data_IF_338994248247
#
_entry.id   IF_338994248247
#
_cell.length_a   1.000
_cell.length_b   1.000
_cell.length_c   1.000
_cell.angle_alpha   90.00
_cell.angle_beta   90.00
_cell.angle_gamma   90.00
#
_symmetry.space_group_name_H-M   'P 1'
#
loop_
_entity.id
_entity.type
_entity.pdbx_description
1 polymer ?
#
# COMPACT_ATOMS: atom_id res chain seq x y z
N UNK A 1 6.55 -21.89 63.22
CA UNK A 1 8.14 -21.65 62.65
C UNK A 1 7.78 -21.47 60.88
N UNK A 2 8.04 -20.05 60.59
CA UNK A 2 8.12 -19.91 59.58
C UNK A 2 9.69 -20.60 59.26
N UNK A 3 9.98 -20.39 57.52
CA UNK A 3 10.83 -19.49 56.89
C UNK A 3 10.42 -19.65 55.21
N UNK A 4 11.09 -19.37 54.17
CA UNK A 4 11.70 -17.88 54.06
C UNK A 4 11.24 -17.46 52.75
N UNK A 5 11.63 -15.98 52.60
CA UNK A 5 11.62 -15.28 51.15
C UNK A 5 12.54 -15.91 50.36
N UNK A 6 12.19 -15.97 48.94
CA UNK A 6 13.66 -15.97 48.07
C UNK A 6 13.46 -14.65 47.02
N UNK A 7 14.25 -14.03 47.09
CA UNK A 7 14.76 -12.76 46.43
C UNK A 7 15.04 -13.44 44.97
N UNK A 8 14.71 -12.56 43.79
CA UNK A 8 15.37 -13.12 42.72
C UNK A 8 15.52 -11.59 41.96
N UNK A 9 17.01 -11.37 42.08
CA UNK A 9 17.97 -10.16 41.51
C UNK A 9 17.46 -9.85 39.67
N UNK A 10 17.21 -8.38 39.77
CA UNK A 10 17.45 -8.37 38.35
C UNK A 10 18.60 -8.17 37.64
N UNK A 11 18.32 -8.86 36.78
CA UNK A 11 19.22 -9.19 35.91
C UNK A 11 19.11 -8.21 34.60
N UNK A 12 20.10 -6.65 34.26
CA UNK A 12 20.31 -5.94 33.06
C UNK A 12 20.26 -6.59 31.83
N UNK A 13 19.32 -6.56 31.11
CA UNK A 13 19.49 -7.35 29.79
C UNK A 13 19.80 -5.51 28.91
N UNK A 14 21.23 -5.73 28.72
CA UNK A 14 21.97 -4.53 28.10
C UNK A 14 21.53 -4.69 26.26
N UNK A 15 20.75 -3.54 25.46
CA UNK A 15 20.57 -3.87 24.08
C UNK A 15 21.18 -2.91 23.49
N UNK A 16 22.47 -2.97 22.71
CA UNK A 16 23.46 -2.48 22.44
C UNK A 16 22.82 -2.56 20.89
N UNK A 17 22.23 -1.08 20.73
CA UNK A 17 21.75 -0.37 19.12
C UNK A 17 22.98 -0.99 18.61
N UNK A 18 23.15 -1.64 17.54
CA UNK A 18 24.40 -1.69 16.47
C UNK A 18 23.81 -0.94 15.30
N UNK A 19 24.95 -0.26 15.20
CA UNK A 19 25.16 1.08 13.77
C UNK A 19 25.20 -0.09 12.93
N UNK A 20 24.19 0.30 11.39
CA UNK A 20 24.18 -0.40 10.22
C UNK A 20 25.42 -0.07 9.58
N UNK A 21 25.71 -1.96 9.10
CA UNK A 21 27.23 -2.44 8.50
C UNK A 21 27.10 -1.29 7.62
N UNK A 22 28.63 -1.39 6.91
CA UNK A 22 28.88 -1.06 5.49
C UNK A 22 28.00 -1.39 4.12
N UNK A 23 27.91 -2.57 4.65
CA UNK A 23 27.03 -3.52 3.62
C UNK A 23 25.23 -2.49 3.65
N UNK A 24 24.83 -2.49 4.67
CA UNK A 24 23.12 -1.84 4.81
C UNK A 24 23.49 -0.54 4.29
N UNK A 25 24.72 -0.04 4.72
CA UNK A 25 24.91 1.24 3.58
C UNK A 25 25.08 2.04 2.35
N UNK A 26 26.02 0.89 1.70
CA UNK A 26 25.86 0.66 0.39
C UNK A 26 24.38 0.06 -0.56
N UNK A 27 23.67 -0.91 0.33
CA UNK A 27 22.81 -1.28 -0.26
C UNK A 27 21.56 -0.24 0.10
N UNK A 28 21.45 0.79 0.60
CA UNK A 28 20.74 2.33 0.94
C UNK A 28 21.00 3.35 -0.34
N UNK A 29 22.47 3.34 -0.17
CA UNK A 29 22.72 4.15 -2.08
C UNK A 29 22.07 3.15 -3.44
N UNK A 30 22.26 2.13 -2.98
CA UNK A 30 22.29 1.31 -4.45
C UNK A 30 20.84 1.69 -4.53
N UNK A 31 19.84 1.26 -3.39
CA UNK A 31 18.03 1.97 -3.53
C UNK A 31 17.94 2.66 -3.88
N UNK A 32 18.55 4.07 -3.09
CA UNK A 32 18.52 5.49 -3.61
C UNK A 32 18.94 5.90 -5.69
N UNK A 33 19.90 5.15 -5.94
CA UNK A 33 20.30 5.07 -7.42
C UNK A 33 19.24 4.79 -8.19
N UNK A 34 18.79 3.38 -7.74
CA UNK A 34 17.72 2.93 -8.41
C UNK A 34 15.67 3.23 -8.71
N UNK A 35 15.96 4.20 -7.38
CA UNK A 35 14.61 4.99 -7.53
C UNK A 35 14.77 6.68 -8.56
N UNK A 36 15.80 6.68 -8.50
CA UNK A 36 16.72 7.76 -9.57
C UNK A 36 16.32 7.15 -11.07
N UNK A 37 17.19 6.05 -11.11
CA UNK A 37 17.16 5.89 -12.78
C UNK A 37 15.71 5.42 -13.54
N UNK A 38 15.01 4.84 -12.60
CA UNK A 38 13.37 4.42 -12.98
C UNK A 38 12.67 5.52 -13.33
N UNK A 39 12.92 7.04 -12.58
CA UNK A 39 12.18 8.29 -12.98
C UNK A 39 12.77 8.55 -14.23
N UNK A 40 13.88 9.07 -14.23
CA UNK A 40 14.60 9.16 -15.38
C UNK A 40 14.33 8.75 -16.85
N UNK A 41 14.50 7.32 -16.86
CA UNK A 41 13.82 7.08 -18.03
C UNK A 41 12.44 6.76 -18.56
N UNK A 42 11.36 7.40 -17.85
CA UNK A 42 10.07 7.86 -18.28
C UNK A 42 10.18 9.06 -18.75
N UNK A 43 10.91 9.60 -18.79
CA UNK A 43 11.17 11.36 -18.96
C UNK A 43 11.94 12.15 -19.71
N UNK A 44 12.34 11.05 -20.58
CA UNK A 44 13.64 11.49 -22.21
C UNK A 44 12.12 11.93 -23.11
N UNK A 45 11.65 13.21 -22.70
CA UNK A 45 11.73 14.29 -23.87
C UNK A 45 12.20 15.76 -23.60
N UNK A 46 12.93 16.36 -24.15
CA UNK A 46 13.68 17.71 -24.28
C UNK A 46 14.21 18.35 -23.39
N UNK A 47 15.88 17.94 -23.69
CA UNK A 47 17.32 18.90 -23.41
C UNK A 47 17.38 19.41 -22.32
N UNK A 48 18.37 19.37 -22.05
CA UNK A 48 19.56 19.45 -20.67
C UNK A 48 19.75 20.82 -20.28
N UNK A 49 19.78 21.51 -19.26
CA UNK A 49 20.97 21.91 -18.78
C UNK A 49 21.27 22.29 -17.22
N UNK A 50 22.43 22.07 -16.89
CA UNK A 50 23.01 21.55 -15.57
C UNK A 50 23.37 23.19 -14.95
N UNK A 51 23.03 23.32 -13.91
CA UNK A 51 23.63 24.08 -12.95
C UNK A 51 23.61 23.93 -11.76
N UNK A 52 24.88 23.68 -11.04
CA UNK A 52 25.17 23.35 -9.47
C UNK A 52 25.14 24.43 -8.59
N UNK A 53 24.27 24.44 -7.51
CA UNK A 53 24.03 25.81 -6.58
C UNK A 53 25.00 25.14 -5.51
N UNK A 54 26.00 26.07 -5.41
CA UNK A 54 26.52 26.22 -4.35
C UNK A 54 25.21 27.47 -3.29
N UNK A 55 25.67 27.79 -1.75
CA UNK A 55 25.37 28.43 -0.96
C UNK A 55 25.51 29.81 -1.28
N UNK A 56 24.04 30.64 -0.83
CA UNK A 56 23.56 31.40 -1.13
C UNK A 56 24.93 33.02 -0.63
N UNK A 57 25.13 33.70 -1.43
CA UNK A 57 25.45 35.51 -0.97
C UNK A 57 24.28 35.86 -0.93
N UNK A 58 24.54 36.86 -0.03
CA UNK A 58 23.40 38.34 -0.09
C UNK A 58 23.69 39.00 -1.22
N UNK A 59 22.55 40.08 -1.92
CA UNK A 59 22.34 41.21 -1.49
C UNK A 59 22.08 41.80 -3.11
N UNK A 60 20.74 43.28 -2.86
CA UNK A 60 20.78 44.04 -2.95
C UNK A 60 19.15 43.82 -4.49
N UNK A 61 18.28 45.13 -4.25
CA UNK A 61 17.29 45.18 -5.18
C UNK A 61 17.90 45.96 -6.25
N UNK A 62 17.53 45.59 -7.55
CA UNK A 62 17.64 46.46 -8.99
C UNK A 62 17.69 45.44 -9.66
N UNK A 63 16.81 45.83 -10.50
CA UNK A 63 16.35 45.12 -11.90
C UNK A 63 15.14 44.43 -11.89
N UNK A 64 14.22 44.20 -11.83
CA UNK A 64 12.59 44.03 -12.47
C UNK A 64 12.21 45.01 -13.72
N UNK A 65 12.71 45.73 -14.58
CA UNK A 65 11.90 45.99 -15.90
C UNK A 65 12.42 45.58 -16.79
N UNK A 66 11.30 44.77 -17.74
CA UNK A 66 10.54 44.82 -19.01
C UNK A 66 10.25 43.95 -19.61
N UNK A 67 9.36 44.18 -19.96
CA UNK A 67 8.39 42.91 -20.26
C UNK A 67 6.52 42.60 -19.90
N UNK A 68 5.67 43.64 -19.91
CA UNK A 68 4.53 43.66 -19.93
C UNK A 68 3.94 44.38 -20.76
N UNK A 69 3.22 43.25 -21.63
CA UNK A 69 2.33 43.78 -22.87
C UNK A 69 1.15 44.41 -22.02
N UNK A 70 0.34 45.26 -22.94
CA UNK A 70 -0.87 45.55 -22.20
C UNK A 70 -1.86 45.20 -22.56
N UNK A 71 -2.97 45.23 -21.27
CA UNK A 71 -4.27 44.66 -21.24
C UNK A 71 -4.69 44.91 -22.73
N UNK A 72 -5.93 43.72 -22.94
CA UNK A 72 -6.90 44.06 -23.61
C UNK A 72 -8.07 44.59 -23.59
N UNK A 73 -8.80 45.82 -24.60
CA UNK A 73 -9.81 46.42 -24.48
C UNK A 73 -11.11 45.45 -24.21
N UNK A 74 -11.71 45.90 -23.45
CA UNK A 74 -13.12 45.50 -22.65
C UNK A 74 -14.34 45.50 -23.49
N UNK A 75 -14.53 45.01 -24.26
CA UNK A 75 -15.96 44.77 -25.30
C UNK A 75 -16.96 43.97 -24.58
N UNK A 76 -17.89 44.64 -24.60
CA UNK A 76 -19.45 44.39 -24.07
C UNK A 76 -20.21 43.57 -25.49
N UNK A 77 -20.13 42.12 -25.25
CA UNK A 77 -21.63 41.67 -26.13
C UNK A 77 -21.64 40.18 -25.61
N UNK A 78 -22.67 39.89 -24.93
CA UNK A 78 -23.09 38.62 -24.41
C UNK A 78 -23.99 38.06 -26.13
N UNK A 79 -23.06 36.67 -26.55
CA UNK A 79 -23.41 35.66 -27.22
C UNK A 79 -22.94 33.98 -26.39
N UNK A 80 -23.88 33.52 -25.60
CA UNK A 80 -23.58 32.29 -25.67
C UNK A 80 -22.78 31.67 -26.77
N UNK A 81 -21.95 30.38 -27.44
CA UNK A 81 -21.69 29.92 -28.19
C UNK A 81 -23.33 28.57 -28.09
N UNK A 82 -23.21 27.96 -29.24
CA UNK A 82 -24.01 27.09 -29.65
C UNK A 82 -23.64 25.85 -29.12
N UNK A 83 -24.49 25.43 -27.63
CA UNK A 83 -24.22 24.17 -27.03
C UNK A 83 -24.80 23.38 -27.52
N UNK A 84 -23.51 22.57 -28.42
CA UNK A 84 -23.85 21.19 -29.26
C UNK A 84 -24.16 19.92 -28.33
N UNK A 85 -25.36 20.00 -28.32
CA UNK A 85 -26.44 18.65 -27.58
C UNK A 85 -25.94 17.45 -27.78
N UNK A 86 -25.06 17.18 -27.90
CA UNK A 86 -24.39 15.46 -28.34
C UNK A 86 -25.89 14.74 -27.44
N UNK A 87 -26.58 13.75 -28.01
CA UNK A 87 -27.88 12.96 -27.30
C UNK A 87 -27.08 11.80 -26.64
N UNK A 88 -27.21 12.04 -25.30
CA UNK A 88 -26.82 11.03 -24.57
C UNK A 88 -27.32 9.47 -24.56
N UNK A 89 -27.39 9.53 -25.93
CA UNK A 89 -28.40 8.02 -25.74
C UNK A 89 -28.06 6.90 -26.07
N UNK A 90 -26.68 6.50 -27.00
CA UNK A 90 -26.18 5.93 -27.84
C UNK A 90 -24.56 5.60 -27.06
N UNK A 91 -23.93 5.93 -26.04
CA UNK A 91 -22.87 5.19 -25.84
C UNK A 91 -23.04 3.95 -25.33
N UNK A 92 -22.90 3.21 -25.90
CA UNK A 92 -22.23 1.82 -25.04
C UNK A 92 -21.48 1.94 -24.01
N UNK A 93 -21.96 1.19 -22.69
CA UNK A 93 -20.85 1.28 -21.27
C UNK A 93 -20.09 1.23 -21.82
N UNK A 94 -18.81 1.72 -20.91
CA UNK A 94 -17.35 1.49 -21.23
C UNK A 94 -17.03 0.27 -20.97
N UNK A 95 -16.56 -0.10 -22.31
CA UNK A 95 -16.11 -1.63 -22.11
C UNK A 95 -15.34 -2.17 -20.82
N UNK A 96 -15.37 -2.79 -19.78
CA UNK A 96 -14.78 -2.99 -18.87
C UNK A 96 -13.39 -3.79 -19.23
N UNK A 97 -12.41 -3.16 -18.77
CA UNK A 97 -10.95 -2.67 -18.84
C UNK A 97 -10.66 -4.42 -18.20
N UNK A 98 -11.04 -4.56 -17.14
CA UNK A 98 -10.94 -5.89 -16.27
C UNK A 98 -11.85 -7.16 -16.08
N UNK A 99 -11.59 -7.87 -15.76
CA UNK A 99 -12.43 -9.23 -15.26
C UNK A 99 -11.92 -9.94 -14.34
N UNK A 100 -13.03 -10.81 -13.85
CA UNK A 100 -12.05 -11.63 -12.49
C UNK A 100 -12.70 -13.27 -13.15
N UNK A 101 -11.53 -13.96 -13.27
CA UNK A 101 -11.60 -15.63 -13.44
C UNK A 101 -10.91 -16.08 -13.04
N UNK A 102 -10.85 -17.81 -13.15
CA UNK A 102 -9.85 -18.63 -12.44
C UNK A 102 -8.56 -18.97 -13.11
N UNK A 103 -7.87 -18.52 -11.84
CA UNK A 103 -6.42 -18.97 -12.70
C UNK A 103 -5.74 -19.81 -12.51
N UNK A 104 -4.94 -20.24 -13.70
CA UNK A 104 -4.39 -21.73 -13.75
C UNK A 104 -3.35 -22.08 -12.61
N UNK A 105 -3.33 -23.72 -12.58
CA UNK A 105 -2.36 -24.22 -11.74
C UNK A 105 -2.26 -24.11 -9.89
N UNK A 106 -3.46 -24.54 -9.63
CA UNK A 106 -4.06 -24.05 -8.29
C UNK A 106 -4.07 -22.59 -7.43
N UNK A 107 -3.54 -21.34 -8.59
CA UNK A 107 -3.65 -20.07 -8.09
C UNK A 107 -5.04 -19.60 -7.61
N UNK A 108 -6.18 -20.26 -7.83
CA UNK A 108 -7.51 -20.34 -7.53
C UNK A 108 -8.11 -18.81 -8.73
N UNK A 109 -8.64 -17.83 -8.01
CA UNK A 109 -9.06 -16.66 -9.09
C UNK A 109 -8.13 -15.64 -9.13
N UNK A 110 -8.38 -14.96 -10.30
CA UNK A 110 -7.11 -14.27 -11.09
C UNK A 110 -7.91 -13.20 -11.33
N UNK A 111 -7.11 -11.52 -11.95
CA UNK A 111 -7.60 -9.97 -12.33
C UNK A 111 -7.13 -10.54 -13.70
N UNK A 112 -8.05 -10.81 -14.72
CA UNK A 112 -7.40 -10.47 -16.24
C UNK A 112 -8.01 -9.45 -17.02
N UNK A 113 -6.75 -9.01 -18.21
CA UNK A 113 -7.28 -7.84 -19.09
C UNK A 113 -8.02 -8.32 -19.60
N UNK A 114 -8.89 -7.54 -19.94
CA UNK A 114 -10.43 -7.40 -21.57
C UNK A 114 -9.75 -7.46 -22.43
N UNK A 115 -8.57 -5.80 -22.81
CA UNK A 115 -8.08 -5.38 -23.77
C UNK A 115 -6.33 -5.64 -23.47
N UNK A 116 -5.80 -5.11 -24.79
CA UNK A 116 -4.42 -4.55 -25.03
C UNK A 116 -4.15 -3.06 -23.73
N UNK A 117 -2.86 -3.43 -23.33
CA UNK A 117 -2.27 -2.17 -22.99
C UNK A 117 -0.82 -2.18 -23.39
N UNK A 118 -0.53 -0.81 -23.04
CA UNK A 118 1.25 -0.51 -23.41
C UNK A 118 1.78 -0.35 -21.95
N UNK A 119 3.19 -0.85 -22.05
CA UNK A 119 3.65 -0.08 -21.20
C UNK A 119 3.58 1.47 -20.48
N UNK A 120 2.85 1.67 -19.27
CA UNK A 120 2.78 2.87 -18.77
C UNK A 120 1.50 3.32 -18.86
N UNK A 121 0.67 2.23 -19.43
CA UNK A 121 -0.59 2.77 -19.71
C UNK A 121 -1.33 2.26 -18.43
N UNK A 122 -2.86 3.30 -17.88
CA UNK A 122 -3.66 3.72 -17.33
C UNK A 122 -3.98 1.88 -17.48
N UNK A 123 -4.76 1.02 -16.33
CA UNK A 123 -5.42 -0.38 -16.84
C UNK A 123 -6.48 0.03 -16.25
N UNK A 124 -6.64 0.78 -14.88
CA UNK A 124 -7.87 0.65 -13.95
C UNK A 124 -7.39 1.58 -12.88
N UNK A 125 -8.10 2.55 -12.55
CA UNK A 125 -8.23 3.89 -11.36
C UNK A 125 -9.65 2.76 -10.51
N UNK A 126 -9.19 2.99 -9.55
CA UNK A 126 -10.01 2.30 -8.41
C UNK A 126 -10.27 3.59 -7.17
N UNK A 127 -11.40 4.54 -7.15
CA UNK A 127 -11.86 5.28 -6.37
C UNK A 127 -12.56 5.38 -5.43
N UNK A 128 -13.34 3.91 -4.93
CA UNK A 128 -14.19 4.39 -4.30
C UNK A 128 -13.62 2.48 -3.85
N UNK A 129 -12.67 2.64 -2.51
CA UNK A 129 -12.28 1.38 -2.09
C UNK A 129 -13.47 0.67 -0.86
N UNK A 130 -13.57 -0.51 -0.59
CA UNK A 130 -14.63 -1.03 0.67
C UNK A 130 -13.66 -0.36 2.28
N UNK A 131 -12.91 -0.38 1.95
CA UNK A 131 -11.71 -0.16 3.15
C UNK A 131 -10.68 1.19 2.46
N UNK A 132 -10.25 1.94 3.40
CA UNK A 132 -9.07 2.82 3.40
C UNK A 132 -9.13 3.78 4.09
N UNK A 133 -8.32 3.53 4.93
CA UNK A 133 -8.11 4.06 6.12
C UNK A 133 -6.72 4.35 6.77
N UNK A 134 -6.07 5.43 7.53
CA UNK A 134 -4.43 5.48 8.35
C UNK A 134 -4.11 4.41 8.68
N UNK A 135 -2.66 4.17 9.45
CA UNK A 135 -2.35 3.79 10.50
C UNK A 135 -2.64 4.24 11.85
N UNK A 136 -2.63 4.08 12.48
CA UNK A 136 -2.86 4.16 13.99
C UNK A 136 -1.96 5.17 13.95
N UNK A 137 -0.75 4.67 14.13
CA UNK A 137 0.60 5.94 14.69
C UNK A 137 0.33 7.05 13.97
N UNK A 138 -0.05 7.44 12.40
CA UNK A 138 -0.24 8.72 11.81
C UNK A 138 -1.68 9.47 11.98
N UNK A 139 -2.15 9.30 12.59
CA UNK A 139 -3.76 9.60 12.67
C UNK A 139 -3.52 11.42 12.55
N UNK A 140 -2.86 11.53 13.33
CA UNK A 140 -2.57 13.19 13.76
C UNK A 140 -1.70 14.19 12.74
N UNK A 141 -1.38 12.95 11.86
CA UNK A 141 -0.49 13.64 10.67
C UNK A 141 -1.47 13.16 8.85
N UNK A 142 -2.04 12.20 8.68
CA UNK A 142 -2.75 11.91 8.03
C UNK A 142 -4.18 11.85 7.58
N UNK A 143 -4.90 12.48 6.72
CA UNK A 143 -6.28 12.72 7.18
C UNK A 143 -6.58 11.38 7.07
N UNK A 144 -7.62 11.09 7.79
CA UNK A 144 -8.95 9.91 8.40
C UNK A 144 -9.49 9.64 6.98
N UNK A 145 -9.96 10.87 5.92
CA UNK A 145 -10.87 10.85 4.53
C UNK A 145 -9.64 10.19 3.22
N UNK A 146 -9.06 11.59 2.79
CA UNK A 146 -8.37 11.44 1.95
C UNK A 146 -6.94 10.85 2.10
N UNK A 147 -6.49 10.19 2.73
CA UNK A 147 -5.21 9.75 3.50
C UNK A 147 -4.04 10.46 2.85
N UNK A 148 -4.11 11.96 2.75
CA UNK A 148 -3.24 12.80 2.23
C UNK A 148 -2.33 13.38 3.64
N UNK A 149 -1.27 13.23 3.34
CA UNK A 149 -0.37 14.23 4.74
C UNK A 149 -1.14 15.47 4.97
N UNK A 150 -0.77 15.91 6.07
CA UNK A 150 -1.22 17.38 6.92
C UNK A 150 -1.02 17.18 8.13
N UNK A 151 -2.07 18.31 8.76
CA UNK A 151 -2.23 18.69 10.26
C UNK A 151 -3.86 18.81 10.34
N UNK A 152 -4.46 17.42 10.34
CA UNK A 152 -5.63 16.67 10.39
C UNK A 152 -6.55 17.68 11.48
N UNK A 153 -7.25 18.09 11.80
CA UNK A 153 -8.35 17.95 13.37
C UNK A 153 -9.01 17.20 13.48
N UNK A 154 -8.81 16.69 14.73
CA UNK A 154 -9.76 15.57 15.06
C UNK A 154 -11.07 15.38 15.50
N UNK A 155 -12.29 14.53 15.01
CA UNK A 155 -13.31 14.76 15.26
C UNK A 155 -13.57 14.81 16.42
N UNK A 156 -14.41 16.59 17.22
CA UNK A 156 -14.80 16.73 18.37
C UNK A 156 -15.39 15.12 19.27
N UNK A 157 -16.46 14.31 18.38
CA UNK A 157 -16.89 13.63 19.08
C UNK A 157 -16.37 12.63 19.78
N UNK A 158 -15.53 11.45 19.29
CA UNK A 158 -14.68 10.66 19.02
C UNK A 158 -13.07 10.94 19.44
N UNK A 159 -12.37 11.99 18.99
CA UNK A 159 -10.99 12.20 19.08
C UNK A 159 -10.23 11.12 18.64
N UNK A 160 -10.69 10.20 17.82
CA UNK A 160 -10.19 8.61 17.35
C UNK A 160 -9.90 9.21 15.76
N UNK A 161 -11.02 9.89 14.78
CA UNK A 161 -11.05 10.27 13.25
C UNK A 161 -10.08 11.68 13.18
N UNK A 162 -9.32 11.82 12.09
CA UNK A 162 -8.67 13.11 12.19
C UNK A 162 -9.02 13.71 10.70
N UNK A 163 -9.39 15.06 10.07
CA UNK A 163 -9.60 15.52 8.91
C UNK A 163 -8.87 16.76 8.71
N UNK A 164 -8.46 17.22 7.48
CA UNK A 164 -8.03 18.29 6.77
C UNK A 164 -8.86 19.59 6.83
N UNK A 165 -10.31 19.15 6.63
CA UNK A 165 -11.36 20.35 6.34
C UNK A 165 -12.49 19.29 6.87
N UNK A 166 -13.56 20.52 6.49
CA UNK A 166 -15.22 20.03 6.55
C UNK A 166 -15.52 18.90 5.73
N UNK A 167 -14.79 19.28 4.69
CA UNK A 167 -15.56 18.35 3.09
C UNK A 167 -14.77 17.06 3.77
N UNK A 168 -13.75 16.70 4.19
CA UNK A 168 -13.46 15.06 4.01
C UNK A 168 -13.88 14.71 5.69
N UNK A 169 -14.66 15.65 6.77
CA UNK A 169 -15.13 14.84 7.93
C UNK A 169 -16.30 14.64 7.35
N UNK A 170 -17.42 15.68 6.37
CA UNK A 170 -18.72 15.02 5.71
C UNK A 170 -18.65 13.88 4.94
N UNK A 171 -17.56 13.68 4.16
CA UNK A 171 -17.36 12.50 3.03
C UNK A 171 -17.26 11.54 3.81
N UNK A 172 -16.31 11.50 5.13
CA UNK A 172 -15.83 10.35 5.79
C UNK A 172 -17.54 9.89 6.79
N UNK A 173 -18.22 11.19 6.94
CA UNK A 173 -19.61 11.01 8.19
C UNK A 173 -20.43 9.88 7.21
N UNK A 174 -20.59 10.90 5.84
CA UNK A 174 -21.43 9.63 5.31
C UNK A 174 -21.24 8.16 4.95
N UNK A 175 -19.79 8.03 4.57
CA UNK A 175 -19.28 6.71 4.12
C UNK A 175 -19.21 5.90 5.16
N UNK A 176 -18.74 6.14 6.48
CA UNK A 176 -18.79 5.21 7.58
C UNK A 176 -18.33 5.97 9.31
N UNK A 177 -17.99 7.09 8.88
CA UNK A 177 -17.47 7.82 10.03
C UNK A 177 -19.09 8.00 11.15
N UNK A 178 -19.76 8.19 10.46
CA UNK A 178 -21.28 8.69 11.13
C UNK A 178 -21.61 7.23 11.55
N UNK A 179 -21.53 6.13 11.53
CA UNK A 179 -21.57 4.40 12.19
C UNK A 179 -20.43 4.47 12.83
N UNK A 180 -18.96 5.01 12.47
CA UNK A 180 -18.09 4.31 13.68
C UNK A 180 -17.51 4.91 14.70
N UNK A 181 -18.50 6.23 14.65
CA UNK A 181 -17.93 7.26 15.77
C UNK A 181 -18.69 7.04 16.71
N UNK A 182 -19.89 6.46 16.88
CA UNK A 182 -20.62 5.74 17.94
C UNK A 182 -19.66 4.83 18.54
N UNK A 183 -19.34 3.73 17.90
CA UNK A 183 -18.30 2.57 18.39
C UNK A 183 -16.77 2.98 18.97
N UNK A 184 -16.55 4.14 18.30
CA UNK A 184 -14.84 4.64 18.98
C UNK A 184 -15.43 5.80 20.45
N UNK A 185 -16.48 6.27 19.93
CA UNK A 185 -16.99 6.69 21.47
C UNK A 185 -16.54 5.85 23.39
N UNK A 186 -17.58 4.66 22.72
CA UNK A 186 -17.67 3.73 23.52
C UNK A 186 -17.08 3.56 24.42
N UNK A 187 -15.58 3.33 23.84
CA UNK A 187 -14.06 3.06 24.73
C UNK A 187 -13.79 4.31 25.47
N UNK A 188 -14.29 5.54 25.04
CA UNK A 188 -13.99 7.02 26.13
C UNK A 188 -14.96 6.73 27.76
N UNK A 189 -16.08 6.16 27.60
CA UNK A 189 -16.92 5.96 28.74
C UNK A 189 -16.03 4.87 29.82
N UNK A 190 -15.23 4.08 29.73
CA UNK A 190 -15.00 3.58 30.60
C UNK A 190 -14.02 3.95 31.65
N UNK A 191 -14.68 4.64 32.72
CA UNK A 191 -14.51 4.17 34.52
C UNK A 191 -13.60 5.30 34.67
N UNK A 192 -12.97 6.15 34.02
CA UNK A 192 -11.82 6.75 34.68
C UNK A 192 -11.64 8.22 34.68
N UNK A 193 -12.55 8.81 35.55
CA UNK A 193 -11.83 10.49 35.65
C UNK A 193 -10.90 10.51 36.25
N UNK A 194 -9.72 10.76 35.25
CA UNK A 194 -8.70 11.66 36.04
C UNK A 194 -8.16 12.66 34.59
N UNK A 195 -8.30 14.05 35.08
CA UNK A 195 -7.61 14.68 34.85
C UNK A 195 -7.66 15.64 33.30
N UNK A 196 -7.81 16.73 33.24
CA UNK A 196 -7.83 17.95 32.02
C UNK A 196 -6.00 18.21 32.31
N UNK A 197 -5.85 18.02 30.74
CA UNK A 197 -4.03 18.33 30.01
C UNK A 197 -4.27 18.17 28.64
N UNK A 198 -4.01 19.88 27.77
CA UNK A 198 -4.16 19.87 26.87
C UNK A 198 -3.80 18.25 25.53
N UNK A 199 -4.45 18.82 24.67
CA UNK A 199 -4.24 18.95 23.30
C UNK A 199 -4.39 17.27 22.67
N UNK A 200 -4.00 16.44 23.65
CA UNK A 200 -3.78 14.81 23.27
C UNK A 200 -4.93 14.03 23.53
N UNK A 201 -5.22 12.94 22.19
CA UNK A 201 -6.18 12.12 22.82
C UNK A 201 -5.46 10.87 23.45
N UNK A 202 -5.86 10.68 24.85
CA UNK A 202 -4.71 9.79 25.16
C UNK A 202 -4.91 8.38 24.45
N UNK A 203 -3.56 7.41 24.88
CA UNK A 203 -2.90 6.36 23.99
C UNK A 203 -4.20 5.60 24.08
N UNK A 204 -4.97 5.44 24.84
CA UNK A 204 -6.72 4.21 25.25
C UNK A 204 -7.27 4.32 24.36
N UNK A 205 -7.28 5.71 23.19
CA UNK A 205 -8.46 5.57 22.36
C UNK A 205 -8.04 5.37 20.85
N UNK A 206 -7.31 4.77 20.52
CA UNK A 206 -6.50 4.26 19.39
C UNK A 206 -6.61 3.10 19.31
N UNK A 207 -7.90 2.56 18.28
CA UNK A 207 -7.55 1.35 18.15
C UNK A 207 -6.62 0.48 17.15
N UNK A 208 -5.83 -0.33 17.25
CA UNK A 208 -4.88 -0.84 16.29
C UNK A 208 -5.59 -1.06 14.92
N UNK A 209 -5.00 -0.63 13.95
CA UNK A 209 -5.39 -0.66 12.46
C UNK A 209 -6.11 -1.44 12.21
N UNK A 210 -6.10 -3.28 12.11
CA UNK A 210 -6.78 -4.30 11.88
C UNK A 210 -8.11 -3.89 12.65
N UNK A 211 -8.24 -3.43 14.12
CA UNK A 211 -9.16 -3.99 14.87
C UNK A 211 -10.32 -2.35 13.99
N UNK A 212 -9.81 -1.31 13.91
CA UNK A 212 -10.30 -0.15 13.49
C UNK A 212 -11.36 -0.59 11.94
N UNK A 213 -10.52 -0.86 11.54
CA UNK A 213 -10.67 -1.38 10.08
C UNK A 213 -11.79 -3.08 10.01
N UNK A 214 -11.84 -3.38 10.78
CA UNK A 214 -12.99 -4.72 11.57
C UNK A 214 -14.29 -3.88 12.34
N UNK A 215 -13.67 -3.12 12.75
CA UNK A 215 -15.22 -1.82 13.66
C UNK A 215 -15.93 -1.55 12.23
N UNK A 216 -15.11 -0.88 11.27
CA UNK A 216 -15.59 -0.47 10.10
C UNK A 216 -16.42 -1.66 9.10
N UNK A 217 -16.20 -2.62 8.70
CA UNK A 217 -17.15 -3.64 8.38
C UNK A 217 -17.92 -3.95 8.93
N UNK A 218 -18.07 -4.12 10.66
CA UNK A 218 -19.20 -4.70 11.72
C UNK A 218 -20.11 -3.63 11.62
N UNK A 219 -20.00 -2.56 11.47
CA UNK A 219 -20.94 -1.37 11.38
C UNK A 219 -21.69 -1.36 10.07
N UNK A 220 -20.99 -1.68 9.17
CA UNK A 220 -21.78 -1.96 7.63
C UNK A 220 -21.89 -2.93 6.55
N UNK A 221 -23.05 -3.95 6.86
CA UNK A 221 -23.65 -4.69 6.31
C UNK A 221 -23.18 -5.08 5.65
N UNK A 222 -23.30 -3.82 4.31
CA UNK A 222 -22.96 -3.65 3.07
C UNK A 222 -21.42 -3.92 2.17
N UNK A 223 -20.62 -3.70 2.87
CA UNK A 223 -18.73 -3.60 3.22
C UNK A 223 -19.13 -5.40 3.55
N UNK A 224 -19.69 -6.28 5.01
CA UNK A 224 -19.04 -7.26 5.17
C UNK A 224 -19.30 -8.43 3.43
N UNK A 225 -21.14 -8.02 3.40
CA UNK A 225 -21.53 -8.84 2.19
C UNK A 225 -20.47 -9.09 0.54
N UNK A 226 -19.84 -7.54 0.73
CA UNK A 226 -18.92 -7.10 -0.04
C UNK A 226 -17.41 -8.11 -0.14
N UNK A 227 -17.20 -8.21 1.28
CA UNK A 227 -15.93 -8.69 1.52
C UNK A 227 -16.31 -10.61 1.44
N UNK A 228 -17.35 -10.97 1.18
CA UNK A 228 -17.90 -12.24 1.25
C UNK A 228 -16.71 -13.30 0.06
N UNK A 229 -16.57 -12.73 -0.96
CA UNK A 229 -15.51 -12.65 -2.23
C UNK A 229 -14.59 -13.20 -1.97
N UNK A 230 -13.77 -12.60 -0.73
CA UNK A 230 -12.42 -12.55 -0.18
C UNK A 230 -12.07 -14.11 0.29
N UNK A 231 -10.73 -14.22 0.11
CA UNK A 231 -10.04 -15.73 0.51
C UNK A 231 -9.71 -15.09 1.95
N UNK A 232 -10.01 -16.07 3.10
CA UNK A 232 -9.22 -15.74 4.44
C UNK A 232 -8.46 -16.81 4.86
N UNK A 233 -7.37 -16.84 5.01
CA UNK A 233 -6.66 -17.88 5.38
C UNK A 233 -6.47 -17.47 6.63
N UNK A 234 -7.15 -18.47 7.23
CA UNK A 234 -7.15 -18.59 8.98
C UNK A 234 -5.69 -19.56 9.44
N UNK A 235 -5.09 -18.87 10.73
CA UNK A 235 -3.50 -19.43 10.99
C UNK A 235 -4.49 -20.64 11.65
N UNK A 236 -3.88 -21.90 11.61
CA UNK A 236 -3.80 -23.04 12.46
C UNK A 236 -4.34 -23.08 13.59
N UNK A 237 -4.76 -24.00 14.30
CA UNK A 237 -5.15 -24.07 16.02
C UNK A 237 -3.60 -24.73 16.48
N UNK A 238 -3.29 -23.45 17.24
CA UNK A 238 -1.90 -23.31 17.98
C UNK A 238 -0.81 -22.66 17.79
N UNK A 239 -1.30 -21.63 16.36
CA UNK A 239 -0.71 -20.73 15.72
C UNK A 239 -0.37 -20.26 16.70
N UNK A 240 0.67 -19.68 17.46
CA UNK A 240 0.51 -17.69 17.90
C UNK A 240 -0.07 -16.96 17.42
N UNK A 241 0.26 -16.76 16.06
CA UNK A 241 -0.93 -15.61 15.83
C UNK A 241 -2.73 -15.52 15.43
N UNK A 242 -3.16 -16.85 16.04
CA UNK A 242 -4.56 -16.81 15.73
C UNK A 242 -4.87 -16.31 17.19
N UNK A 243 -4.00 -16.27 18.66
CA UNK A 243 -4.89 -15.67 19.38
C UNK A 243 -4.92 -14.59 19.83
N UNK A 244 -3.99 -14.00 19.18
CA UNK A 244 -3.39 -12.59 18.63
C UNK A 244 -4.72 -12.00 17.94
N UNK A 245 -5.48 -12.87 16.13
CA UNK A 245 -6.37 -12.41 15.99
C UNK A 245 -7.50 -12.03 16.54
N UNK A 246 -7.61 -13.46 17.37
CA UNK A 246 -8.66 -13.43 18.60
C UNK A 246 -8.98 -12.88 19.51
N UNK A 247 -8.13 -12.04 20.16
CA UNK A 247 -8.33 -10.70 20.60
C UNK A 247 -8.33 -9.70 20.12
N UNK A 248 -8.50 -9.44 18.89
CA UNK A 248 -8.36 -8.41 17.67
C UNK A 248 -10.14 -8.51 17.44
N UNK A 249 -10.06 -9.30 17.43
CA UNK A 249 -11.82 -9.67 17.05
C UNK A 249 -12.71 -9.88 17.87
N UNK A 250 -12.53 -10.55 19.23
CA UNK A 250 -13.13 -9.71 20.35
C UNK A 250 -13.24 -8.16 20.12
N UNK A 251 -12.22 -6.96 20.38
CA UNK A 251 -11.97 -6.01 20.74
C UNK A 251 -12.85 -5.53 19.15
N UNK A 252 -13.11 -5.70 18.21
CA UNK A 252 -13.58 -5.23 17.06
C UNK A 252 -15.13 -5.81 17.50
N UNK A 253 -15.76 -6.66 17.31
CA UNK A 253 -17.13 -7.17 18.19
C UNK A 253 -17.33 -6.27 19.36
N UNK A 254 -16.46 -6.28 20.28
CA UNK A 254 -17.14 -5.11 21.66
C UNK A 254 -17.34 -3.74 21.05
N UNK A 255 -16.32 -2.70 20.21
CA UNK A 255 -16.68 -1.67 20.09
C UNK A 255 -18.07 -1.19 18.76
N UNK A 256 -17.96 -2.77 17.99
CA UNK A 256 -19.37 -2.67 17.02
C UNK A 256 -20.33 -2.56 17.86
N UNK A 257 -20.19 -3.34 19.00
CA UNK A 257 -21.66 -3.78 19.57
C UNK A 257 -22.44 -4.94 19.37
N UNK A 258 -21.46 -5.91 18.38
CA UNK A 258 -21.62 -6.90 18.08
C UNK A 258 -21.56 -8.13 19.65
N UNK A 259 -23.04 -8.84 19.76
CA UNK A 259 -22.74 -9.82 21.02
C UNK A 259 -21.67 -11.11 20.45
N UNK A 260 -20.76 -11.15 21.82
CA UNK A 260 -20.11 -12.47 21.72
C UNK A 260 -20.75 -13.38 22.50
N UNK A 261 -21.41 -14.64 22.44
CA UNK A 261 -21.75 -15.52 23.53
C UNK A 261 -20.98 -15.67 24.44
N UNK A 262 -21.28 -15.53 25.93
CA UNK A 262 -20.25 -16.09 26.81
C UNK A 262 -19.88 -17.57 26.77
N UNK A 263 -19.21 -18.15 26.38
CA UNK A 263 -18.62 -19.72 26.44
C UNK A 263 -17.65 -19.88 25.59
N UNK A 264 -16.43 -21.02 25.79
CA UNK A 264 -15.97 -21.65 25.10
C UNK A 264 -16.14 -22.46 24.31
N UNK A 265 -17.27 -22.33 24.04
CA UNK A 265 -17.99 -23.37 22.62
C UNK A 265 -17.72 -22.42 21.42
N UNK A 266 -16.98 -22.73 20.62
CA UNK A 266 -16.56 -22.44 19.31
C UNK A 266 -17.75 -23.09 18.63
N UNK A 267 -18.99 -22.28 18.59
CA UNK A 267 -19.83 -22.21 17.96
C UNK A 267 -19.80 -21.74 16.71
N UNK A 268 -19.75 -22.28 15.95
CA UNK A 268 -19.83 -21.72 14.70
C UNK A 268 -20.65 -20.87 14.01
N UNK A 269 -20.76 -19.80 13.75
CA UNK A 269 -21.95 -18.51 13.68
C UNK A 269 -21.80 -17.69 14.97
N UNK A 270 -20.95 -18.09 16.12
CA UNK A 270 -20.71 -16.69 16.88
C UNK A 270 -20.33 -14.92 16.66
N UNK A 271 -20.49 -14.15 17.32
CA UNK A 271 -20.29 -12.59 16.96
C UNK A 271 -18.65 -12.47 16.81
N UNK A 272 -17.97 -13.14 17.60
CA UNK A 272 -16.20 -13.19 17.71
C UNK A 272 -15.90 -14.42 16.70
N UNK A 273 -16.54 -15.17 15.76
CA UNK A 273 -15.79 -16.22 14.99
C UNK A 273 -15.61 -15.52 13.70
N UNK A 274 -17.34 -14.61 13.34
CA UNK A 274 -17.45 -14.53 11.99
C UNK A 274 -16.70 -12.99 12.15
N UNK A 275 -16.14 -12.53 13.34
CA UNK A 275 -15.27 -10.98 12.90
C UNK A 275 -14.09 -11.38 12.86
N UNK A 276 -13.55 -12.57 13.53
CA UNK A 276 -12.06 -13.31 12.92
C UNK A 276 -11.97 -14.20 11.67
N UNK A 277 -13.27 -14.20 10.97
CA UNK A 277 -12.75 -14.66 9.89
C UNK A 277 -12.96 -13.48 8.66
N UNK A 278 -13.57 -12.02 9.11
CA UNK A 278 -13.38 -10.81 8.31
C UNK A 278 -11.93 -10.34 8.42
N UNK A 279 -11.53 -10.10 9.67
CA UNK A 279 -10.31 -9.80 10.00
C UNK A 279 -9.29 -10.76 9.39
N UNK A 280 -9.02 -12.02 9.22
CA UNK A 280 -8.27 -12.42 8.18
C UNK A 280 -8.40 -12.08 6.86
N UNK A 281 -9.70 -12.23 6.51
CA UNK A 281 -10.03 -11.42 4.81
C UNK A 281 -9.60 -9.91 4.82
N UNK A 282 -9.61 -9.10 5.58
CA UNK A 282 -8.60 -7.75 5.92
C UNK A 282 -7.41 -7.72 5.47
N UNK A 283 -6.47 -8.69 6.54
CA UNK A 283 -5.59 -8.76 6.95
C UNK A 283 -4.63 -9.88 5.14
N UNK A 284 -5.50 -10.65 4.66
CA UNK A 284 -4.95 -11.26 3.38
C UNK A 284 -4.93 -10.86 2.21
N UNK A 285 -6.04 -9.24 2.24
CA UNK A 285 -6.09 -9.06 0.90
C UNK A 285 -5.98 -7.47 0.94
N UNK A 286 -5.85 -6.57 1.74
CA UNK A 286 -5.54 -5.38 2.04
C UNK A 286 -3.76 -5.14 1.31
N UNK A 287 -3.84 -3.82 0.84
CA UNK A 287 -2.71 -3.21 0.28
C UNK A 287 -2.49 -2.20 1.01
N UNK A 288 -1.33 -1.95 1.70
CA UNK A 288 -0.45 -1.25 2.03
C UNK A 288 -0.31 0.33 1.72
N UNK A 289 -0.61 1.38 1.82
CA UNK A 289 -0.62 2.23 0.96
C UNK A 289 0.55 2.69 1.38
N UNK A 290 1.83 3.50 0.88
CA UNK A 290 3.20 3.93 0.90
C UNK A 290 3.41 4.95 0.55
N UNK A 291 3.72 5.73 1.81
CA UNK A 291 4.74 7.30 1.02
C UNK A 291 6.19 7.14 1.87
N UNK A 292 7.13 7.61 0.76
CA UNK A 292 8.28 7.81 1.30
C UNK A 292 8.93 8.22 2.90
N UNK A 293 8.02 9.17 2.77
CA UNK A 293 8.38 10.55 3.95
C UNK A 293 7.76 10.03 5.28
N UNK A 294 6.28 8.99 5.05
CA UNK A 294 6.07 8.69 6.04
C UNK A 294 5.82 6.96 6.39
N UNK A 295 6.93 6.64 5.67
CA UNK A 295 6.79 5.21 5.31
C UNK A 295 5.60 4.20 5.48
N UNK A 296 4.62 4.49 5.97
CA UNK A 296 3.54 3.91 5.81
C UNK A 296 2.32 4.56 6.09
N UNK A 297 1.32 4.87 5.13
CA UNK A 297 0.80 5.85 5.45
C UNK A 297 -0.98 5.07 6.08
N UNK A 298 -1.17 4.05 5.60
CA UNK A 298 -2.72 3.13 5.61
C UNK A 298 -2.92 2.56 4.74
N UNK A 299 -4.43 1.31 5.33
CA UNK A 299 -4.63 0.19 4.06
C UNK A 299 -5.94 0.57 2.99
N UNK A 300 -5.69 0.00 2.15
CA UNK A 300 -6.55 -0.06 1.13
C UNK A 300 -7.01 -1.39 0.71
N UNK A 301 -8.62 -1.16 0.53
CA UNK A 301 -9.05 -2.32 0.09
C UNK A 301 -10.12 -2.78 -0.97
N UNK A 302 -9.57 -3.15 -2.30
CA UNK A 302 -10.83 -2.86 -3.21
C UNK A 302 -10.72 -4.45 -3.80
N UNK A 303 -12.02 -4.96 -3.64
CA UNK A 303 -12.01 -6.43 -3.55
C UNK A 303 -11.80 -6.97 -5.27
N UNK A 304 -12.37 -6.09 -6.27
CA UNK A 304 -11.90 -6.70 -7.41
C UNK A 304 -10.22 -6.59 -7.62
N UNK A 305 -9.74 -4.98 -7.15
CA UNK A 305 -8.00 -5.12 -7.14
C UNK A 305 -7.42 -6.27 -6.46
N UNK A 306 -7.77 -6.66 -5.73
CA UNK A 306 -7.44 -7.95 -4.38
C UNK A 306 -7.24 -9.07 -4.98
N UNK A 307 -7.64 -9.61 -6.21
CA UNK A 307 -7.78 -10.71 -7.28
C UNK A 307 -6.52 -10.68 -8.10
N UNK A 308 -6.01 -9.51 -8.28
CA UNK A 308 -4.43 -9.57 -9.17
C UNK A 308 -4.02 -10.60 -8.65
N UNK A 309 -3.23 -11.64 -8.88
CA UNK A 309 -1.87 -12.36 -8.34
C UNK A 309 -0.93 -12.18 -8.17
N UNK A 310 0.10 -12.94 -7.51
CA UNK A 310 1.31 -12.71 -7.21
C UNK A 310 2.20 -13.14 -8.59
N UNK A 311 3.85 -12.04 -9.03
CA UNK A 311 4.75 -12.78 -9.52
C UNK A 311 6.12 -11.65 -9.21
N UNK A 312 7.12 -12.65 -9.53
CA UNK A 312 8.03 -11.59 -8.49
C UNK A 312 8.57 -10.73 -9.82
N UNK A 313 8.36 -11.04 -10.97
CA UNK A 313 7.93 -10.64 -12.49
C UNK A 313 6.91 -10.45 -12.86
N UNK A 314 6.11 -9.25 -12.16
CA UNK A 314 4.62 -8.74 -12.37
C UNK A 314 4.92 -7.81 -13.76
N UNK A 315 3.16 -7.98 -14.34
CA UNK A 315 3.05 -6.97 -15.40
C UNK A 315 2.42 -5.72 -15.74
N UNK A 316 1.99 -5.53 -13.93
CA UNK A 316 1.24 -4.50 -13.58
C UNK A 316 1.75 -3.73 -12.14
N UNK A 317 1.74 -2.96 -12.13
CA UNK A 317 1.97 -2.10 -10.60
C UNK A 317 0.79 -1.58 -10.11
N UNK A 318 0.67 -1.16 -8.75
CA UNK A 318 -0.32 -0.72 -8.34
C UNK A 318 0.33 0.64 -7.40
N UNK A 319 0.04 1.67 -7.76
CA UNK A 319 0.78 3.04 -6.74
C UNK A 319 -0.64 3.91 -6.23
N UNK A 320 -0.53 4.68 -5.36
CA UNK A 320 -1.75 5.42 -4.41
C UNK A 320 -1.59 7.01 -4.63
N UNK A 321 -2.50 7.56 -4.92
CA UNK A 321 -2.41 8.98 -4.61
C UNK A 321 -3.75 9.56 -3.83
N UNK A 322 -3.50 9.17 -2.43
CA UNK A 322 -4.14 9.36 -1.18
C UNK A 322 -4.88 8.28 -0.99
N UNK A 323 -6.67 8.60 -1.23
CA UNK A 323 -7.61 7.17 -1.49
C UNK A 323 -7.60 6.27 -2.67
N UNK A 324 -7.03 6.66 -3.43
CA UNK A 324 -7.10 6.20 -5.09
C UNK A 324 -5.96 4.99 -4.87
N UNK A 325 -6.62 4.02 -5.28
CA UNK A 325 -5.22 3.23 -5.96
C UNK A 325 -5.57 2.93 -7.97
N UNK A 326 -3.92 3.27 -8.53
CA UNK A 326 -4.00 3.40 -9.81
C UNK A 326 -3.17 2.38 -10.13
N UNK A 327 -3.80 1.62 -11.20
CA UNK A 327 -3.06 0.05 -11.33
C UNK A 327 -2.32 0.45 -13.30
N UNK A 328 -1.36 0.29 -12.98
CA UNK A 328 -0.70 0.69 -14.74
C UNK A 328 0.00 -0.04 -15.10
N UNK A 329 0.20 -0.62 -15.98
CA UNK A 329 0.66 -1.75 -16.71
C UNK A 329 2.16 -1.48 -16.95
N UNK A 330 3.42 -2.38 -16.28
CA UNK A 330 4.65 -2.41 -16.16
C UNK A 330 5.39 -3.03 -17.88
N UNK A 331 4.68 -3.77 -18.04
CA UNK A 331 4.76 -4.57 -19.51
C UNK A 331 3.70 -4.01 -20.45
N UNK A 332 3.81 -4.86 -21.84
CA UNK A 332 2.81 -5.31 -22.16
C UNK A 332 1.44 -5.77 -22.15
N UNK A 333 0.58 -6.10 -21.99
CA UNK A 333 -0.41 -6.77 -21.37
C UNK A 333 -1.48 -7.06 -22.59
N UNK A 334 -1.65 -8.32 -23.10
CA UNK A 334 -2.84 -9.14 -24.21
C UNK A 334 -4.07 -8.64 -23.17
N UNK A 335 -5.15 -8.53 -24.21
CA UNK A 335 -6.59 -9.19 -23.92
C UNK A 335 -6.28 -10.88 -23.65
N UNK A 336 -6.79 -11.15 -22.55
CA UNK A 336 -6.62 -12.82 -21.88
C UNK A 336 -5.56 -12.91 -20.97
N UNK A 337 -4.55 -12.03 -20.87
CA UNK A 337 -3.53 -12.01 -19.84
C UNK A 337 -3.82 -11.65 -18.23
N UNK A 338 -3.29 -12.81 -17.24
CA UNK A 338 -3.33 -12.33 -16.30
C UNK A 338 -2.58 -11.38 -15.73
N UNK A 339 -3.41 -10.00 -15.29
CA UNK A 339 -2.79 -9.31 -14.21
C UNK A 339 -1.84 -9.93 -13.07
N UNK A 340 -0.99 -9.67 -13.00
CA UNK A 340 0.01 -10.12 -11.71
C UNK A 340 0.74 -8.85 -11.15
N UNK A 341 0.76 -8.44 -10.08
CA UNK A 341 1.39 -7.75 -8.99
C UNK A 341 2.47 -8.38 -8.12
N UNK A 342 3.08 -7.12 -7.74
CA UNK A 342 4.50 -8.00 -6.51
C UNK A 342 3.72 -7.54 -5.65
N UNK A 343 3.66 -8.48 -4.32
CA UNK A 343 3.50 -8.38 -2.88
C UNK A 343 4.42 -8.17 -1.93
N UNK A 344 5.96 -8.12 -2.84
CA UNK A 344 7.04 -8.41 -1.92
C UNK A 344 7.44 -7.25 -2.58
N UNK A 345 8.96 -6.89 -2.29
CA UNK A 345 9.57 -5.79 -2.62
C UNK A 345 10.34 -6.33 -3.98
N UNK A 346 10.94 -5.84 -4.73
CA UNK A 346 11.33 -6.27 -6.37
C UNK A 346 13.06 -6.28 -6.00
N UNK A 347 13.67 -5.52 -4.59
CA UNK A 347 15.34 -6.60 -4.50
C UNK A 347 14.97 -7.44 -3.75
N UNK A 348 14.23 -7.60 -3.19
CA UNK A 348 14.45 -8.97 -2.04
C UNK A 348 15.20 -10.29 -2.85
N UNK A 349 16.06 -11.04 -2.52
CA UNK A 349 16.44 -12.31 -2.83
C UNK A 349 15.86 -13.50 -2.58
N UNK A 350 15.98 -14.43 -2.99
CA UNK A 350 14.57 -15.58 -3.17
C UNK A 350 14.16 -15.97 -1.64
N UNK A 351 14.89 -15.92 -0.73
CA UNK A 351 14.97 -16.23 0.39
C UNK A 351 14.03 -15.91 1.16
N UNK A 352 14.03 -14.01 0.93
CA UNK A 352 13.41 -12.73 1.79
C UNK A 352 12.23 -12.69 0.64
N UNK A 353 11.82 -13.46 -0.28
CA UNK A 353 10.90 -13.76 -1.10
C UNK A 353 9.82 -14.28 -0.39
N UNK A 354 10.10 -15.62 -0.69
CA UNK A 354 9.87 -17.26 0.23
C UNK A 354 9.04 -16.59 1.78
N UNK A 355 9.50 -15.72 2.09
CA UNK A 355 9.38 -15.39 4.08
C UNK A 355 8.54 -14.43 3.53
N UNK A 356 8.57 -13.64 3.31
CA UNK A 356 7.44 -12.16 2.60
C UNK A 356 6.17 -12.97 2.35
N UNK A 357 6.49 -13.39 1.19
CA UNK A 357 4.98 -14.01 1.14
C UNK A 357 4.42 -15.39 2.15
N UNK A 358 5.36 -16.20 2.60
CA UNK A 358 4.49 -17.18 3.28
C UNK A 358 3.08 -16.30 4.11
N UNK A 359 3.37 -15.13 4.72
CA UNK A 359 1.69 -14.83 4.85
C UNK A 359 0.71 -15.00 3.95
N UNK A 360 0.85 -15.37 2.96
CA UNK A 360 0.05 -15.50 2.08
C UNK A 360 -0.32 -16.91 1.79
N UNK A 361 0.21 -17.75 1.94
CA UNK A 361 0.08 -19.45 2.21
C UNK A 361 0.02 -20.06 0.69
N UNK A 362 1.09 -19.46 0.08
CA UNK A 362 1.59 -20.39 -1.28
C UNK A 362 2.90 -20.40 -1.35
N UNK A 363 3.45 -20.91 -2.43
CA UNK A 363 4.74 -20.72 -3.07
C UNK A 363 4.88 -19.99 -4.28
N UNK A 364 5.56 -18.86 -4.31
CA UNK A 364 5.36 -18.47 -5.84
C UNK A 364 6.39 -19.57 -6.53
N UNK A 365 6.20 -19.84 -7.96
CA UNK A 365 6.55 -20.94 -8.58
C UNK A 365 7.02 -19.65 -10.18
N UNK A 366 7.18 -18.48 -10.47
CA UNK A 366 7.08 -17.54 -11.32
C UNK A 366 8.83 -18.06 -11.76
N UNK A 367 9.27 -17.68 -12.91
CA UNK A 367 10.48 -17.47 -13.64
C UNK A 367 11.36 -17.54 -12.56
N UNK A 368 11.53 -16.19 -12.08
CA UNK A 368 12.90 -15.26 -11.10
C UNK A 368 12.95 -16.39 -10.13
N UNK A 369 11.59 -17.59 -9.31
CA UNK A 369 11.39 -17.70 -8.25
C UNK A 369 12.30 -19.56 -8.38
N UNK A 370 11.94 -19.85 -9.83
CA UNK A 370 12.29 -21.04 -10.58
C UNK A 370 13.93 -21.02 -10.77
N UNK A 371 14.41 -19.70 -11.07
CA UNK A 371 15.78 -19.97 -11.44
C UNK A 371 16.47 -19.25 -10.38
N UNK A 372 16.06 -18.94 -9.25
CA UNK A 372 17.02 -18.30 -8.75
C UNK A 372 17.21 -16.72 -9.17
N UNK A 373 16.96 -16.38 -9.53
CA UNK A 373 17.10 -14.97 -10.63
C UNK A 373 17.31 -13.70 -9.59
N UNK A 374 17.88 -12.93 -9.37
CA UNK A 374 18.03 -11.72 -8.87
C UNK A 374 17.37 -10.53 -9.94
N UNK A 375 17.26 -9.47 -9.65
CA UNK A 375 16.38 -8.39 -10.27
C UNK A 375 17.50 -7.81 -11.68
N UNK A 376 19.04 -8.03 -11.77
CA UNK A 376 19.48 -7.56 -13.07
C UNK A 376 19.68 -9.07 -14.27
N UNK A 377 19.28 -9.79 -13.23
CA UNK A 377 19.23 -11.11 -14.10
C UNK A 377 18.06 -11.20 -15.20
N UNK A 378 16.83 -11.07 -13.73
CA UNK A 378 15.49 -10.91 -14.84
C UNK A 378 15.37 -10.04 -15.97
N UNK A 379 15.96 -8.34 -15.87
CA UNK A 379 15.96 -6.91 -16.76
C UNK A 379 16.35 -7.45 -17.52
N UNK A 380 17.88 -8.51 -17.73
CA UNK A 380 18.53 -8.73 -18.75
C UNK A 380 18.24 -9.76 -19.72
N UNK A 381 17.31 -10.62 -19.33
CA UNK A 381 16.53 -11.86 -20.27
C UNK A 381 15.79 -11.06 -21.04
N UNK A 382 14.82 -10.30 -20.01
CA UNK A 382 13.96 -9.24 -20.99
C UNK A 382 14.26 -8.99 -22.17
N UNK A 383 15.54 -8.43 -22.46
CA UNK A 383 15.92 -7.58 -23.54
C UNK A 383 15.84 -8.52 -24.17
N UNK A 384 16.41 -9.34 -24.48
CA UNK A 384 16.92 -10.03 -25.35
C UNK A 384 15.49 -10.96 -25.84
N UNK A 385 14.46 -11.22 -25.75
CA UNK A 385 12.88 -11.64 -26.03
C UNK A 385 12.43 -10.45 -26.93
N UNK A 386 13.18 -9.27 -27.12
CA UNK A 386 12.67 -8.16 -28.13
C UNK A 386 13.41 -7.97 -29.20
N UNK A 387 14.53 -8.53 -29.29
CA UNK A 387 15.86 -8.29 -30.96
C UNK A 387 15.43 -9.75 -31.21
N UNK A 388 14.23 -9.53 -32.81
CA UNK A 388 15.03 -10.66 -33.49
C UNK A 388 16.13 -11.38 -33.99
N UNK A 389 16.51 -12.69 -33.33
CA UNK A 389 18.09 -12.94 -33.58
C UNK A 389 18.06 -12.98 -35.06
N UNK A 390 18.50 -12.16 -35.69
CA UNK A 390 19.43 -12.11 -36.59
C UNK A 390 20.52 -12.78 -36.53
N UNK A 391 21.45 -13.88 -36.81
CA UNK A 391 22.19 -14.64 -36.35
C UNK A 391 23.58 -13.57 -36.59
N UNK A 392 24.26 -12.86 -35.86
CA UNK A 392 25.33 -13.03 -35.40
C UNK A 392 25.63 -13.39 -34.06
N UNK A 393 26.05 -14.27 -34.26
CA UNK A 393 26.99 -15.28 -32.83
C UNK A 393 28.08 -13.71 -31.87
N UNK A 394 28.56 -13.22 -31.24
CA UNK A 394 29.56 -12.59 -30.78
C UNK A 394 29.99 -12.83 -29.37
N UNK A 395 29.80 -14.00 -28.97
CA UNK A 395 30.02 -14.78 -27.60
C UNK A 395 31.04 -15.89 -27.86
N UNK A 396 32.33 -15.25 -28.31
CA UNK A 396 33.26 -16.21 -28.17
C UNK A 396 33.40 -16.55 -26.89
N UNK A 397 33.55 -18.32 -26.63
CA UNK A 397 33.59 -18.79 -25.04
C UNK A 397 35.18 -18.79 -24.91
N UNK A 398 35.27 -17.59 -23.98
CA UNK A 398 36.58 -17.73 -23.31
C UNK A 398 36.85 -17.73 -21.68
N UNK A 399 36.89 -19.25 -21.62
CA UNK A 399 37.06 -19.95 -20.41
C UNK A 399 38.13 -20.89 -21.04
N UNK A 400 39.59 -20.79 -20.66
CA UNK A 400 40.31 -21.80 -20.72
C UNK A 400 41.92 -22.19 -19.33
N UNK A 401 41.74 -22.85 -18.68
CA UNK A 401 42.22 -22.67 -17.69
C UNK A 401 43.52 -22.08 -17.34
N UNK A 402 44.40 -21.85 -17.46
CA UNK A 402 45.83 -21.52 -17.02
C UNK A 402 46.46 -20.27 -17.04
N UNK A 403 47.33 -20.03 -15.88
CA UNK A 403 47.92 -19.37 -15.46
C UNK A 403 47.71 -18.36 -14.29
N UNK A 404 47.94 -18.80 -12.63
CA UNK A 404 48.33 -18.72 -11.62
C UNK A 404 49.82 -17.48 -11.61
N UNK A 405 49.49 -16.24 -10.78
CA UNK A 405 50.47 -15.60 -10.18
C UNK A 405 50.47 -14.13 -11.57
N UNK A 406 50.07 -12.58 -11.35
CA UNK A 406 50.50 -11.87 -10.45
C UNK A 406 49.69 -10.39 -10.15
N UNK A 407 49.44 -9.93 -9.25
CA UNK A 407 49.55 -8.74 -8.47
C UNK A 407 50.71 -7.68 -8.96
N UNK A 408 50.59 -6.34 -9.49
CA UNK A 408 49.92 -5.30 -8.28
C UNK A 408 48.80 -4.34 -8.30
N UNK A 409 48.29 -3.89 -7.32
CA UNK A 409 47.85 -2.67 -6.82
C UNK A 409 48.35 -2.02 -7.95
N UNK A 410 47.14 -0.90 -8.15
CA UNK A 410 46.85 0.74 -8.13
C UNK A 410 45.65 1.27 -8.15
N UNK A 411 45.74 1.48 -7.07
CA UNK A 411 44.12 2.67 -6.91
C UNK A 411 42.54 2.45 -6.67
#
# INVERSE_FOLDING_TARGET
MMPSVMSYEESPTNTFSSCPTKEDQNMAKEQQRYSIYRCCSVTQTRQAVTVTCRRPPTFSKAYLHTYCAPPPPKSSSSRNPPSIKVPHSDMDPPRPTLHVGGASNDRGRGLFAAQDFRPGQTVQVFDRPLLALPVTPLLERVCSHCLRPGKPRGCSRCRAAFYCDAACQEAAWAAVHGRECKALRRAVHDGNNSGGGDGDAPASRRLPTPVRALVQVLVRPEVESALGSLRAHRPASGDRRLADLLVMARAGCAFAGVEVGEGEADIVGSGQMRALDLLCKIQNNAFHIYDADLREEGIFLEPKLAMANHSCIPNALVHFVGRTAILTAERPIKAGDEIEIAYTDYTYPLTKRREALSAYYFECRCRRCAQDLNVYQVCASSLDEGIPHQGTSLVAPIFHPSFVNMLPWWW
#
